data_IF_765088678768
#
_entry.id   IF_765088678768
#
_cell.length_a   1.000
_cell.length_b   1.000
_cell.length_c   1.000
_cell.angle_alpha   90.00
_cell.angle_beta   90.00
_cell.angle_gamma   90.00
#
_symmetry.space_group_name_H-M   'P 1'
#
loop_
_entity.id
_entity.type
_entity.pdbx_description
1 polymer ?
#
# COMPACT_ATOMS: atom_id res chain seq x y z
N UNK A 1 -15.78 -6.28 -2.15
CA UNK A 1 -15.34 -4.96 -1.56
C UNK A 1 -13.58 -4.91 -2.37
N UNK A 2 -13.26 -4.06 -3.34
CA UNK A 2 -11.90 -4.03 -3.77
C UNK A 2 -11.58 -3.14 -2.73
N UNK A 3 -9.80 -3.32 -1.79
CA UNK A 3 -9.14 -3.12 -1.26
C UNK A 3 -7.86 -2.75 -2.33
N UNK A 4 -7.19 -1.61 -1.17
CA UNK A 4 -6.02 -1.00 -1.48
C UNK A 4 -5.12 -0.96 -0.41
N UNK A 5 -3.85 -1.85 -0.41
CA UNK A 5 -2.95 -2.03 0.35
C UNK A 5 -2.01 -1.41 0.21
N UNK A 6 -1.52 -0.22 0.54
CA UNK A 6 -0.54 0.85 -0.18
C UNK A 6 0.28 0.57 1.34
N UNK A 7 1.65 -0.01 1.30
CA UNK A 7 2.98 0.06 2.37
C UNK A 7 3.73 0.60 1.96
N UNK A 8 4.88 1.46 2.67
CA UNK A 8 5.98 2.18 2.84
C UNK A 8 7.14 1.12 3.17
N UNK A 9 8.16 0.48 2.35
CA UNK A 9 9.30 -0.23 2.51
C UNK A 9 9.92 -0.21 3.91
N UNK A 10 9.73 1.10 4.11
CA UNK A 10 10.67 1.18 5.75
C UNK A 10 9.22 1.78 6.26
N UNK A 11 8.38 0.63 6.81
CA UNK A 11 7.54 1.65 7.73
C UNK A 11 8.29 0.68 8.84
N UNK A 12 8.50 1.61 10.22
CA UNK A 12 8.95 1.24 11.44
C UNK A 12 7.71 1.67 12.32
N UNK A 13 6.79 2.36 11.89
CA UNK A 13 6.25 3.03 13.29
C UNK A 13 4.97 2.07 13.18
N UNK A 14 4.63 0.80 12.23
CA UNK A 14 3.22 0.33 12.56
C UNK A 14 3.91 -1.55 12.24
N UNK A 15 4.19 -1.96 11.12
CA UNK A 15 5.41 -3.29 11.20
C UNK A 15 5.69 -3.12 9.91
N UNK A 16 6.58 -4.04 9.87
CA UNK A 16 7.37 -4.54 8.16
C UNK A 16 6.11 -4.88 7.57
N UNK A 17 6.49 -4.65 6.18
CA UNK A 17 5.25 -5.11 5.51
C UNK A 17 4.99 -6.63 5.29
N UNK A 18 5.78 -7.44 5.04
CA UNK A 18 5.85 -8.71 5.76
C UNK A 18 4.89 -9.23 6.22
N UNK A 19 4.61 -8.37 7.67
CA UNK A 19 3.63 -8.73 8.35
C UNK A 19 2.07 -9.32 7.98
N UNK A 20 1.89 -8.57 6.88
CA UNK A 20 0.58 -8.27 6.05
C UNK A 20 0.17 -9.59 5.30
N UNK A 21 1.02 -10.47 5.47
CA UNK A 21 0.92 -11.42 4.15
C UNK A 21 -0.39 -12.65 4.84
N UNK A 22 0.05 -12.89 6.20
CA UNK A 22 -1.01 -13.93 6.75
C UNK A 22 -2.40 -13.19 6.95
N UNK A 23 -2.73 -11.87 6.63
CA UNK A 23 -4.09 -11.89 6.30
C UNK A 23 -4.76 -11.20 4.58
N UNK A 24 -3.88 -11.49 3.81
CA UNK A 24 -4.19 -11.08 2.20
C UNK A 24 -4.99 -11.92 2.15
N UNK A 25 -4.82 -13.29 2.50
CA UNK A 25 -6.08 -14.32 1.88
C UNK A 25 -7.43 -13.95 2.58
N UNK A 26 -7.53 -12.93 3.70
CA UNK A 26 -8.79 -12.56 4.11
C UNK A 26 -9.45 -11.04 3.11
N UNK A 27 -8.98 -11.00 1.88
CA UNK A 27 -9.31 -9.82 1.14
C UNK A 27 -9.06 -10.69 -0.31
N UNK A 28 -10.96 -10.93 -0.73
CA UNK A 28 -10.79 -11.47 -2.15
C UNK A 28 -10.67 -10.46 -3.41
N UNK A 29 -10.47 -9.32 -3.26
CA UNK A 29 -10.06 -8.50 -4.05
C UNK A 29 -9.22 -7.30 -3.48
N UNK A 30 -8.00 -7.88 -3.37
CA UNK A 30 -6.46 -7.23 -2.76
C UNK A 30 -5.40 -6.92 -4.03
N UNK A 31 -5.28 -5.35 -3.98
CA UNK A 31 -3.91 -4.77 -4.66
C UNK A 31 -3.33 -4.42 -3.75
N UNK A 32 -1.97 -5.22 -3.69
CA UNK A 32 -1.13 -4.73 -2.40
C UNK A 32 0.60 -3.73 -3.54
N UNK A 33 0.60 -2.57 -3.17
CA UNK A 33 1.17 -1.62 -3.51
C UNK A 33 2.46 -1.47 -2.87
N UNK A 34 3.94 -1.54 -2.96
CA UNK A 34 5.00 -1.61 -1.70
C UNK A 34 5.46 0.22 -2.35
N UNK A 35 5.80 1.20 -1.76
CA UNK A 35 6.73 2.27 -1.85
C UNK A 35 8.22 1.95 -1.41
N UNK A 36 8.73 1.59 -2.23
CA UNK A 36 9.97 1.55 -1.92
C UNK A 36 11.33 2.83 -0.77
N UNK A 37 10.50 3.93 -1.10
CA UNK A 37 11.48 5.11 -0.83
C UNK A 37 10.68 5.39 -0.11
N UNK A 38 9.30 4.80 0.96
CA UNK A 38 8.59 5.54 1.69
C UNK A 38 8.64 4.65 3.13
N UNK A 39 8.38 5.01 4.31
CA UNK A 39 7.93 4.80 5.56
C UNK A 39 6.38 4.93 5.82
N UNK A 40 5.85 5.40 6.70
CA UNK A 40 4.79 5.45 7.13
C UNK A 40 3.48 6.03 6.58
N UNK A 41 4.41 6.89 5.75
CA UNK A 41 2.88 8.41 4.90
C UNK A 41 3.69 7.89 3.46
N UNK A 42 3.19 7.12 2.68
CA UNK A 42 3.79 7.11 0.96
C UNK A 42 2.77 8.04 0.27
N UNK A 43 1.80 8.61 0.83
CA UNK A 43 1.19 9.90 0.76
C UNK A 43 1.88 11.18 0.29
N UNK A 44 2.74 10.81 1.26
CA UNK A 44 3.43 12.66 1.72
C UNK A 44 4.76 11.97 1.36
N UNK A 45 5.40 10.94 1.05
CA UNK A 45 6.84 10.73 0.69
C UNK A 45 6.93 10.50 -0.65
N UNK A 46 6.29 9.86 -1.44
CA UNK A 46 6.05 9.55 -2.78
C UNK A 46 4.82 10.02 -3.63
N UNK A 47 4.52 11.23 -2.87
CA UNK A 47 2.89 11.86 -3.55
C UNK A 47 3.23 11.22 -5.63
N UNK A 48 3.47 11.88 -6.02
CA UNK A 48 3.07 11.41 -7.46
C UNK A 48 2.71 9.89 -7.54
N UNK A 49 3.79 9.10 -7.02
CA UNK A 49 3.30 7.69 -7.35
C UNK A 49 1.75 6.98 -6.51
N UNK A 50 1.79 7.76 -5.32
CA UNK A 50 0.92 7.42 -4.23
C UNK A 50 -0.47 7.77 -5.30
N UNK A 51 -0.80 8.99 -5.97
CA UNK A 51 -1.74 9.68 -6.81
C UNK A 51 -1.91 8.72 -8.16
N UNK A 52 -1.01 8.43 -8.94
CA UNK A 52 -1.04 7.46 -9.55
C UNK A 52 -1.52 6.04 -9.41
N UNK A 53 -1.23 6.20 -8.25
CA UNK A 53 -1.74 4.58 -7.92
C UNK A 53 -2.99 4.28 -7.20
N UNK A 54 -3.18 5.41 -7.01
CA UNK A 54 -5.06 5.65 -5.68
C UNK A 54 -5.55 6.00 -7.07
N UNK A 55 -5.62 6.82 -8.36
CA UNK A 55 -6.31 7.36 -9.80
C UNK A 55 -6.56 6.00 -10.11
N UNK A 56 -5.34 5.11 -10.59
CA UNK A 56 -5.60 3.47 -11.31
C UNK A 56 -6.32 2.88 -9.99
N UNK A 57 -6.65 2.72 -9.28
CA UNK A 57 -7.08 1.78 -8.54
C UNK A 57 -8.94 2.16 -8.72
N UNK A 58 -9.41 3.48 -8.56
CA UNK A 58 -10.31 4.15 -8.32
C UNK A 58 -11.38 3.72 -9.85
N UNK A 59 -9.80 3.78 -11.21
CA UNK A 59 -10.59 3.73 -12.02
C UNK A 59 -11.34 2.34 -12.78
N UNK A 60 -11.13 0.96 -11.93
CA UNK A 60 -11.34 -0.04 -12.07
C UNK A 60 -12.61 -0.26 -12.18
#
# INVERSE_FOLDING_TARGET
MPVLLALGQSDYLVAPAETWDAYRKGFPDLTVRMFEKSGHTPQLEESDLFDETLLSFLAR
#
